data_IF_231926472054
#
_entry.id   IF_231926472054
#
_cell.length_a   1.000
_cell.length_b   1.000
_cell.length_c   1.000
_cell.angle_alpha   90.00
_cell.angle_beta   90.00
_cell.angle_gamma   90.00
#
_symmetry.space_group_name_H-M   'P 1'
#
loop_
_entity.id
_entity.type
_entity.pdbx_description
1 polymer ?
#
# COMPACT_ATOMS: atom_id res chain seq x y z
N UNK A 1 -11.22 -9.29 -19.23
CA UNK A 1 -10.88 -10.13 -18.03
C UNK A 1 -9.63 -9.72 -17.36
N UNK A 2 -9.32 -10.22 -15.80
CA UNK A 2 -8.44 -9.84 -15.17
C UNK A 2 -6.94 -10.53 -15.76
N UNK A 3 -6.30 -9.75 -16.35
CA UNK A 3 -4.83 -10.08 -16.90
C UNK A 3 -4.20 -10.90 -15.50
N UNK A 4 -3.04 -11.76 -15.90
CA UNK A 4 -1.99 -11.84 -14.84
C UNK A 4 -1.80 -11.00 -14.25
N UNK A 5 -1.70 -11.24 -13.02
CA UNK A 5 -1.32 -10.32 -12.04
C UNK A 5 0.43 -10.93 -11.06
N UNK A 6 1.66 -10.70 -10.99
CA UNK A 6 2.48 -10.83 -10.21
C UNK A 6 2.18 -10.88 -8.38
N UNK A 7 0.99 -9.88 -8.25
CA UNK A 7 0.99 -9.94 -7.40
C UNK A 7 -0.63 -10.18 -6.52
N UNK A 8 -0.89 -10.28 -5.18
CA UNK A 8 -2.19 -10.61 -5.28
C UNK A 8 -2.68 -9.60 -4.97
N UNK A 9 -4.72 -10.20 -4.82
CA UNK A 9 -4.86 -8.59 -4.88
C UNK A 9 -5.19 -8.10 -3.64
N UNK A 10 -4.76 -9.67 -2.77
CA UNK A 10 -4.95 -8.99 -0.90
C UNK A 10 -3.73 -8.12 -0.29
N UNK A 11 -2.76 -8.11 -0.95
CA UNK A 11 -1.92 -7.66 -1.19
C UNK A 11 -1.30 -6.36 -1.47
N UNK A 12 -2.48 -5.87 -3.03
CA UNK A 12 -2.38 -5.08 -3.27
C UNK A 12 -3.62 -4.06 -2.43
N UNK A 13 -4.73 -4.68 -1.89
CA UNK A 13 -5.59 -3.87 -0.96
C UNK A 13 -4.57 -3.31 0.06
N UNK A 14 -4.12 -4.18 0.80
CA UNK A 14 -3.05 -3.93 1.91
C UNK A 14 -2.32 -2.65 2.02
N UNK A 15 -1.73 -2.69 0.37
CA UNK A 15 -0.95 -1.29 -0.35
C UNK A 15 -1.95 -0.18 -0.01
N UNK A 16 -3.01 -0.26 -0.76
CA UNK A 16 -3.65 1.09 -0.89
C UNK A 16 -4.25 1.35 0.69
N UNK A 17 -4.61 0.33 1.85
CA UNK A 17 -5.19 0.88 3.34
C UNK A 17 -3.78 1.74 3.42
N UNK A 18 -2.90 1.32 3.70
CA UNK A 18 -1.10 1.15 4.27
C UNK A 18 -1.24 2.99 3.78
N UNK A 19 -1.04 3.12 2.32
CA UNK A 19 -1.03 4.25 1.55
C UNK A 19 -2.51 5.54 1.99
N UNK A 20 -3.40 4.99 2.36
CA UNK A 20 -4.61 5.68 2.67
C UNK A 20 -5.26 5.56 3.50
N UNK A 21 -5.25 5.98 4.45
CA UNK A 21 -6.16 5.12 5.80
C UNK A 21 -7.52 5.26 5.66
N UNK A 22 -7.81 6.15 5.13
CA UNK A 22 -9.57 6.75 5.25
C UNK A 22 -9.67 6.20 3.48
N UNK A 23 -9.28 5.44 2.60
CA UNK A 23 -9.83 5.15 1.21
C UNK A 23 -11.03 3.86 1.68
N UNK A 24 -11.63 4.51 0.55
CA UNK A 24 -13.13 3.54 0.54
C UNK A 24 -12.92 2.02 0.00
N UNK A 25 -13.68 1.30 0.21
CA UNK A 25 -13.54 0.09 -0.89
C UNK A 25 -14.24 0.25 -2.48
N UNK A 26 -14.68 1.43 -2.79
CA UNK A 26 -15.16 1.88 -4.27
C UNK A 26 -13.76 2.04 -4.51
N UNK A 27 -13.24 3.39 -4.10
CA UNK A 27 -11.62 3.66 -4.10
C UNK A 27 -10.50 2.74 -4.56
N UNK A 28 -10.58 1.85 -3.23
CA UNK A 28 -9.70 0.56 -3.18
C UNK A 28 -9.72 -0.49 -4.67
N UNK A 29 -11.51 -0.58 -5.00
CA UNK A 29 -11.97 -1.41 -6.23
C UNK A 29 -11.09 -0.87 -7.57
N UNK A 30 -11.66 0.26 -7.81
CA UNK A 30 -11.06 0.95 -8.95
C UNK A 30 -9.16 1.32 -9.17
N UNK A 31 -8.45 1.41 -8.08
CA UNK A 31 -6.86 1.33 -8.33
C UNK A 31 -6.35 0.06 -8.40
N UNK A 32 -7.35 -0.93 -7.96
CA UNK A 32 -6.49 -2.06 -8.41
C UNK A 32 -7.27 -3.02 -9.53
N UNK A 33 -8.71 -2.26 -10.59
CA UNK A 33 -9.34 -2.82 -11.23
C UNK A 33 -9.67 -4.00 -11.26
N UNK A 34 -10.56 -4.10 -9.52
CA UNK A 34 -11.38 -5.29 -9.67
C UNK A 34 -12.59 -5.03 -9.25
N UNK A 35 -13.67 -5.36 -8.92
CA UNK A 35 -14.98 -4.94 -8.49
C UNK A 35 -14.95 -4.75 -6.98
N UNK A 36 -16.08 -3.69 -6.33
CA UNK A 36 -16.47 -3.33 -5.11
C UNK A 36 -16.82 -4.62 -4.34
N UNK A 37 -17.44 -5.72 -4.91
CA UNK A 37 -17.76 -6.90 -4.35
C UNK A 37 -16.44 -7.77 -4.23
N UNK A 38 -15.19 -8.17 -4.71
CA UNK A 38 -14.31 -8.35 -4.61
C UNK A 38 -13.37 -7.73 -3.71
N UNK A 39 -13.19 -6.90 -3.63
CA UNK A 39 -12.75 -5.58 -2.83
C UNK A 39 -13.46 -5.60 -0.77
N UNK A 40 -14.35 -5.74 -1.27
CA UNK A 40 -15.40 -6.18 0.24
C UNK A 40 -14.89 -6.97 1.00
N UNK A 41 -14.93 -8.36 0.18
CA UNK A 41 -14.92 -9.84 0.72
C UNK A 41 -13.23 -9.72 1.23
N UNK A 42 -12.00 -9.35 0.12
CA UNK A 42 -10.73 -9.19 0.59
C UNK A 42 -10.85 -8.35 1.93
N UNK A 43 -11.62 -7.54 2.12
CA UNK A 43 -11.20 -6.76 3.47
C UNK A 43 -11.57 -7.25 4.57
N UNK A 44 -12.59 -7.94 4.24
CA UNK A 44 -13.61 -8.99 5.18
C UNK A 44 -12.60 -10.35 5.64
N UNK A 45 -11.99 -11.01 5.00
CA UNK A 45 -11.07 -12.04 4.87
C UNK A 45 -9.83 -11.30 5.82
N UNK A 46 -9.05 -9.97 5.40
CA UNK A 46 -8.33 -9.34 5.98
C UNK A 46 -8.33 -8.86 7.42
N UNK A 47 -9.17 -8.80 7.94
CA UNK A 47 -10.22 -8.30 9.06
C UNK A 47 -10.21 -9.27 9.75
N UNK A 48 -11.15 -10.66 9.33
CA UNK A 48 -11.35 -11.55 9.91
C UNK A 48 -9.72 -12.52 10.59
N UNK A 49 -8.82 -12.17 9.68
CA UNK A 49 -7.35 -13.30 10.30
C UNK A 49 -6.31 -11.73 10.69
N UNK A 50 -7.15 -11.36 11.16
CA UNK A 50 -6.15 -9.55 11.99
C UNK A 50 -4.99 -9.10 11.10
N UNK A 51 -5.00 -9.08 10.12
CA UNK A 51 -3.93 -7.85 9.02
C UNK A 51 -4.36 -6.61 8.84
N UNK A 52 -6.05 -6.30 9.24
CA UNK A 52 -6.30 -4.83 9.06
C UNK A 52 -7.47 -4.87 10.21
N UNK A 53 -7.40 -3.87 10.89
CA UNK A 53 -8.48 -3.39 12.06
C UNK A 53 -9.56 -1.91 11.20
N UNK A 54 -10.69 -1.74 11.44
CA UNK A 54 -11.21 -0.79 11.22
C UNK A 54 -12.11 0.44 12.24
N UNK A 55 -11.94 1.10 12.53
CA UNK A 55 -11.94 2.49 13.68
C UNK A 55 -12.82 3.39 13.25
N UNK A 56 -14.25 3.66 13.81
CA UNK A 56 -14.47 4.96 13.34
C UNK A 56 -14.16 5.71 13.72
N UNK A 57 -13.84 6.92 13.14
CA UNK A 57 -13.22 8.19 13.78
C UNK A 57 -14.73 9.14 13.38
N UNK A 58 -15.49 9.34 14.12
CA UNK A 58 -16.69 10.61 13.42
C UNK A 58 -17.50 9.93 12.84
N UNK A 59 -17.37 10.74 11.51
CA UNK A 59 -18.40 10.10 10.09
C UNK A 59 -17.40 9.11 9.11
N UNK A 60 -16.15 9.57 9.53
CA UNK A 60 -15.34 8.63 8.67
C UNK A 60 -14.59 7.53 9.44
N UNK A 61 -14.92 6.08 8.66
CA UNK A 61 -14.06 4.64 8.73
C UNK A 61 -12.44 4.89 8.72
N UNK A 62 -11.62 4.64 9.81
CA UNK A 62 -10.49 4.38 9.10
C UNK A 62 -9.93 3.61 9.58
N UNK A 63 -8.73 2.33 8.32
CA UNK A 63 -8.44 1.46 8.80
C UNK A 63 -6.86 1.33 9.43
N UNK A 64 -6.80 0.27 10.20
CA UNK A 64 -5.01 0.38 10.82
C UNK A 64 -4.83 -1.09 10.29
N UNK A 65 -3.44 -1.02 9.72
CA UNK A 65 -2.48 -2.40 9.01
C UNK A 65 -1.76 -2.61 10.17
N UNK A 66 -1.81 -4.35 10.30
CA UNK A 66 -1.04 -5.30 11.90
C UNK A 66 -0.19 -5.51 11.02
N UNK A 67 1.43 -4.73 10.58
CA UNK A 67 2.04 -4.98 9.75
C UNK A 67 3.65 -6.10 10.80
N UNK A 68 2.42 -6.43 12.02
CA UNK A 68 3.70 -7.12 12.41
C UNK A 68 3.51 -8.81 12.18
N UNK A 69 1.47 -9.38 11.63
CA UNK A 69 1.54 -10.54 11.40
C UNK A 69 2.22 -11.38 10.44
N UNK A 70 2.73 -12.67 10.36
CA UNK A 70 3.48 -13.30 9.34
C UNK A 70 2.25 -13.09 7.94
N UNK A 71 3.29 -13.44 6.68
CA UNK A 71 2.41 -13.76 5.72
C UNK A 71 2.28 -15.50 5.72
N UNK A 72 0.47 -15.47 5.70
CA UNK A 72 0.19 -16.65 4.71
C UNK A 72 0.74 -17.35 3.76
N UNK A 73 2.13 -18.09 4.01
CA UNK A 73 2.30 -19.21 2.62
C UNK A 73 3.13 -19.86 3.75
N UNK A 74 2.40 -21.22 3.64
CA UNK A 74 3.21 -22.42 4.20
C UNK A 74 5.07 -22.46 4.33
N UNK A 75 5.69 -21.37 3.24
CA UNK A 75 7.19 -21.38 3.27
C UNK A 75 7.36 -20.41 3.61
N UNK A 76 6.70 -19.31 4.15
CA UNK A 76 6.71 -18.01 4.40
C UNK A 76 6.38 -17.07 6.14
N UNK A 77 6.18 -18.01 6.53
CA UNK A 77 5.81 -17.61 8.32
C UNK A 77 6.63 -17.11 8.97
N UNK A 78 8.03 -16.96 8.78
CA UNK A 78 9.14 -15.87 8.92
C UNK A 78 9.01 -14.68 8.33
N UNK A 79 8.14 -14.22 7.94
CA UNK A 79 8.60 -12.97 6.89
C UNK A 79 7.17 -12.14 7.52
N UNK A 80 7.29 -10.94 8.32
CA UNK A 80 6.28 -10.14 8.50
C UNK A 80 5.08 -9.72 7.05
N UNK A 81 4.00 -9.59 7.58
CA UNK A 81 3.62 -8.73 6.29
C UNK A 81 3.91 -6.97 6.01
N UNK A 82 4.47 -6.74 6.79
CA UNK A 82 4.98 -5.68 6.90
C UNK A 82 6.38 -4.89 5.77
N UNK A 83 6.93 -6.25 5.83
CA UNK A 83 8.60 -6.79 4.72
C UNK A 83 7.73 -6.47 3.08
N UNK A 84 6.96 -6.82 3.00
CA UNK A 84 6.22 -7.37 1.47
C UNK A 84 5.84 -5.77 1.38
N UNK A 85 5.44 -5.35 2.14
CA UNK A 85 4.67 -4.21 2.23
C UNK A 85 6.19 -3.08 2.17
N UNK A 86 6.83 -3.20 2.33
CA UNK A 86 7.76 -2.16 2.21
C UNK A 86 8.66 -2.48 0.78
N UNK A 87 8.61 -3.49 0.53
CA UNK A 87 9.00 -3.87 -1.04
C UNK A 87 8.46 -3.53 -2.39
N UNK A 88 6.69 -3.86 -1.67
CA UNK A 88 5.24 -2.90 -2.99
C UNK A 88 5.60 -1.08 -2.97
N UNK A 89 5.99 -1.18 -2.25
CA UNK A 89 5.72 0.70 -1.26
C UNK A 89 7.25 1.38 -1.59
N UNK A 90 8.33 0.76 -2.57
CA UNK A 90 9.42 1.06 -2.62
C UNK A 90 8.97 1.84 -3.54
N UNK A 91 8.46 3.50 -3.47
CA UNK A 91 8.86 4.18 -4.14
C UNK A 91 10.54 4.64 -4.48
N UNK A 92 10.82 4.17 -6.00
CA UNK A 92 12.16 4.69 -6.16
C UNK A 92 12.09 5.91 -5.69
N UNK A 93 12.25 6.74 -4.72
CA UNK A 93 13.85 7.43 -4.39
C UNK A 93 14.48 7.28 -5.65
N UNK A 94 13.83 8.31 -6.75
CA UNK A 94 14.58 8.64 -7.71
C UNK A 94 15.97 9.84 -7.05
N UNK A 95 16.74 9.16 -6.98
CA UNK A 95 17.98 10.17 -6.36
C UNK A 95 17.12 11.56 -6.92
N UNK A 96 17.02 12.46 -5.84
CA UNK A 96 16.62 14.33 -6.19
C UNK A 96 18.75 14.17 -6.51
N UNK A 97 18.73 14.29 -8.18
CA UNK A 97 19.83 14.59 -8.60
C UNK A 97 20.14 16.24 -7.99
N UNK A 98 20.93 16.56 -7.10
CA UNK A 98 21.73 17.88 -6.37
C UNK A 98 22.30 18.52 -7.58
N UNK A 99 21.38 18.95 -8.81
CA UNK A 99 22.05 20.01 -9.68
C UNK A 99 22.85 20.79 -9.09
N UNK A 100 24.25 20.15 -9.23
CA UNK A 100 25.53 20.85 -8.60
C UNK A 100 25.34 22.74 -9.28
N UNK A 101 25.42 23.93 -7.97
CA UNK A 101 25.61 24.84 -8.83
C UNK A 101 26.90 25.20 -9.09
N UNK A 102 27.11 25.14 -10.77
CA UNK A 102 28.56 26.01 -11.05
C UNK A 102 28.71 27.36 -10.75
N UNK A 103 29.41 27.26 -10.19
CA UNK A 103 30.15 29.10 -10.28
C UNK A 103 30.55 29.30 -11.40
N UNK A 104 31.35 30.41 -12.01
CA UNK A 104 30.84 31.83 -11.89
C UNK A 104 30.35 32.29 -13.16
N UNK A 105 29.26 33.20 -12.89
CA UNK A 105 29.56 34.90 -14.00
C UNK A 105 29.17 35.92 -13.23
N UNK A 106 30.47 36.68 -13.10
CA UNK A 106 30.72 37.89 -13.88
C UNK A 106 29.84 39.30 -13.39
N UNK A 107 30.10 39.55 -12.25
CA UNK A 107 29.31 41.23 -12.37
C UNK A 107 30.89 41.95 -12.69
N UNK A 108 30.56 42.78 -13.69
CA UNK A 108 31.51 43.82 -14.24
C UNK A 108 31.80 45.24 -13.00
N UNK A 109 33.02 45.70 -13.40
CA UNK A 109 33.06 47.31 -12.72
C UNK A 109 34.42 47.36 -13.87
#
# INVERSE_FOLDING_TARGET
MPGWKFVTNHALVLCQIVEQPKITAREIAQAIGITEKTTRSIITDLEAEGYISKKRVGRRLRYRVNADLPLRAETQQDKAVGSLLEVLRLKKQRPRIKTEKSPPQNRRS
#
